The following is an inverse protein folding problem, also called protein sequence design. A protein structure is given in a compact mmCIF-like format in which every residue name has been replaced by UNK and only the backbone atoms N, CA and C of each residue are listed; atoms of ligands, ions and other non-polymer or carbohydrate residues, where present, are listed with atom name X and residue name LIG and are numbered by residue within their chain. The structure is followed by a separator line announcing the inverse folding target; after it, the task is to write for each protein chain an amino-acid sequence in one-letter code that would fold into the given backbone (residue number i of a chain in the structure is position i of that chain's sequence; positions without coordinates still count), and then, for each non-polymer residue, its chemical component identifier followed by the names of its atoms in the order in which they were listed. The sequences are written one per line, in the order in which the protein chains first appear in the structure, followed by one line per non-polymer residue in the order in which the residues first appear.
data_IF_608671505119
#
_entry.id   IF_608671505119
#
_cell.length_a   1.000
_cell.length_b   1.000
_cell.length_c   1.000
_cell.angle_alpha   90.00
_cell.angle_beta   90.00
_cell.angle_gamma   90.00
#
_symmetry.space_group_name_H-M   'P 1'
#
loop_
_entity.id
_entity.type
_entity.pdbx_description
1 polymer ?
#
# COMPACT_ATOMS: atom_id res chain seq x y z
N UNK A 1 4.23 38.50 37.62
CA UNK A 1 5.27 38.01 36.34
C UNK A 1 4.72 36.88 36.20
N UNK A 2 3.68 36.80 35.04
CA UNK A 2 2.82 35.94 34.60
C UNK A 2 2.82 34.97 33.45
N UNK A 3 3.82 34.42 33.02
CA UNK A 3 4.43 33.03 32.39
C UNK A 3 3.34 32.23 31.44
N UNK A 4 2.67 32.70 30.23
CA UNK A 4 1.90 31.98 29.44
C UNK A 4 2.52 30.41 28.80
N UNK A 5 1.85 29.56 29.58
CA UNK A 5 2.58 28.01 28.53
C UNK A 5 1.68 27.62 27.57
N UNK A 6 1.51 28.11 26.66
CA UNK A 6 0.30 27.88 25.56
C UNK A 6 1.83 27.35 24.44
N UNK A 7 2.03 26.15 24.46
CA UNK A 7 2.75 25.32 23.05
C UNK A 7 2.93 23.88 23.10
N UNK A 8 2.12 23.22 22.52
CA UNK A 8 2.63 21.85 21.75
C UNK A 8 1.58 21.57 21.44
N UNK A 9 0.40 21.83 20.44
CA UNK A 9 -0.90 21.07 19.80
C UNK A 9 -0.31 21.85 18.37
N UNK A 10 0.63 21.28 17.75
CA UNK A 10 0.24 21.52 16.14
C UNK A 10 1.15 20.69 15.43
N UNK A 11 1.15 19.34 15.38
CA UNK A 11 2.02 18.23 14.50
C UNK A 11 1.04 17.12 13.70
N UNK A 12 -0.07 17.97 13.34
CA UNK A 12 -1.39 16.64 12.51
C UNK A 12 -1.67 17.30 11.47
N UNK A 13 -0.33 17.47 10.52
CA UNK A 13 -1.23 17.67 9.04
C UNK A 13 0.35 17.50 8.24
N UNK A 14 -0.15 17.34 6.87
CA UNK A 14 1.04 16.50 5.92
C UNK A 14 0.97 14.92 5.94
N UNK A 15 -0.10 14.27 5.49
CA UNK A 15 -0.56 13.68 4.33
C UNK A 15 -1.80 14.00 3.74
N UNK A 16 -1.14 15.36 2.89
CA UNK A 16 -2.20 15.32 1.33
C UNK A 16 -1.37 14.71 -0.01
N UNK A 17 -2.52 14.26 0.27
CA UNK A 17 -2.13 13.25 -1.43
C UNK A 17 -2.14 14.23 -2.04
N UNK A 18 -0.88 14.26 -2.67
CA UNK A 18 -1.27 15.08 -4.20
C UNK A 18 -1.90 14.12 -5.11
N UNK A 19 -3.39 15.02 -5.51
CA UNK A 19 -4.14 14.53 -6.59
C UNK A 19 -2.93 15.06 -7.83
N UNK A 20 -2.96 13.47 -8.21
CA UNK A 20 -2.81 13.53 -9.52
C UNK A 20 -3.80 13.80 -10.42
N UNK A 21 -3.74 15.07 -10.97
CA UNK A 21 -4.96 15.16 -11.81
C UNK A 21 -4.52 14.20 -13.56
N UNK A 22 -5.54 13.32 -13.87
CA UNK A 22 -5.47 12.75 -14.91
C UNK A 22 -5.70 14.26 -15.98
N UNK A 23 -4.88 14.31 -16.58
CA UNK A 23 -5.29 15.64 -18.31
C UNK A 23 -5.94 14.71 -18.93
N UNK A 24 -7.07 14.96 -19.51
CA UNK A 24 -7.66 14.54 -20.36
C UNK A 24 -7.27 15.04 -21.71
N UNK A 25 -6.50 14.11 -22.34
CA UNK A 25 -6.14 14.83 -23.90
C UNK A 25 -7.14 14.49 -24.66
N UNK A 26 -8.13 15.46 -24.75
CA UNK A 26 -8.94 15.19 -26.21
C UNK A 26 -7.90 14.82 -27.59
N UNK A 27 -7.93 13.89 -28.05
CA UNK A 27 -7.67 13.27 -29.51
C UNK A 27 -8.09 14.30 -30.14
N UNK A 28 -8.63 14.75 -31.56
CA UNK A 28 -8.83 15.57 -32.28
C UNK A 28 -8.79 13.80 -33.61
N UNK A 29 -10.12 13.44 -33.71
CA UNK A 29 -10.28 12.42 -34.57
C UNK A 29 -9.50 12.09 -35.79
N UNK A 30 -9.28 11.08 -35.78
CA UNK A 30 -8.45 10.34 -37.28
C UNK A 30 -9.40 9.68 -37.64
N UNK A 31 -9.84 10.18 -38.66
CA UNK A 31 -11.34 9.13 -40.00
C UNK A 31 -10.60 8.05 -40.35
N UNK A 32 -11.47 6.87 -39.81
CA UNK A 32 -11.20 5.34 -40.38
C UNK A 32 -10.88 5.92 -42.11
N UNK A 33 -9.79 6.16 -42.57
CA UNK A 33 -9.96 5.12 -43.85
C UNK A 33 -10.62 3.94 -44.60
N UNK A 34 -11.61 3.03 -44.43
CA UNK A 34 -11.85 1.97 -44.47
C UNK A 34 -11.02 1.41 -46.07
N UNK A 35 -10.36 0.39 -45.86
CA UNK A 35 -9.91 -0.42 -47.13
C UNK A 35 -8.06 -0.48 -46.90
N UNK A 36 -7.75 -1.40 -46.62
CA UNK A 36 -6.51 -1.54 -46.96
C UNK A 36 -6.11 -3.28 -45.98
N UNK A 37 -6.61 -4.43 -46.85
CA UNK A 37 -6.97 -5.42 -46.60
C UNK A 37 -5.35 -5.81 -46.69
N UNK A 38 -4.15 -5.50 -46.14
CA UNK A 38 -2.69 -6.20 -45.75
C UNK A 38 -2.22 -7.67 -45.41
N UNK A 39 -2.16 -7.99 -47.01
CA UNK A 39 -2.06 -9.99 -46.89
C UNK A 39 -0.58 -9.80 -46.60
N UNK A 40 0.15 -9.22 -45.17
CA UNK A 40 1.59 -9.12 -45.00
C UNK A 40 1.70 -10.83 -45.11
N UNK A 41 3.00 -10.76 -46.07
CA UNK A 41 3.92 -12.14 -46.22
C UNK A 41 4.31 -12.84 -44.80
N UNK A 42 4.20 -14.06 -44.78
CA UNK A 42 4.37 -14.93 -43.56
C UNK A 42 5.48 -14.32 -42.83
N UNK A 43 6.46 -14.22 -43.32
CA UNK A 43 8.16 -13.64 -42.81
C UNK A 43 7.64 -12.04 -42.11
N UNK A 44 6.87 -11.68 -42.66
CA UNK A 44 6.93 -10.28 -41.89
C UNK A 44 5.61 -10.28 -40.82
N UNK A 45 4.75 -11.34 -40.72
CA UNK A 45 3.93 -11.89 -40.11
C UNK A 45 4.38 -12.02 -38.38
N UNK A 46 5.89 -13.23 -38.85
CA UNK A 46 6.12 -13.27 -37.52
C UNK A 46 7.65 -12.68 -36.82
N UNK A 47 8.08 -11.56 -37.68
CA UNK A 47 8.92 -10.80 -36.88
C UNK A 47 7.79 -9.76 -36.20
N UNK A 48 6.69 -8.99 -36.46
CA UNK A 48 6.26 -8.55 -35.75
C UNK A 48 5.37 -9.35 -34.41
N UNK A 49 5.36 -10.29 -34.51
CA UNK A 49 4.90 -11.28 -33.19
C UNK A 49 5.73 -11.33 -32.20
N UNK A 50 7.33 -11.80 -32.68
CA UNK A 50 8.61 -12.32 -31.92
C UNK A 50 8.77 -10.26 -31.41
N UNK A 51 8.52 -9.59 -31.86
CA UNK A 51 8.46 -7.88 -31.77
C UNK A 51 7.96 -7.94 -30.52
N UNK A 52 6.25 -7.84 -30.73
CA UNK A 52 5.64 -7.63 -29.71
C UNK A 52 5.71 -8.54 -28.40
N UNK A 53 6.36 -9.50 -28.35
CA UNK A 53 6.31 -10.67 -27.05
C UNK A 53 7.26 -10.11 -26.80
N UNK A 54 8.59 -9.59 -27.11
CA UNK A 54 9.82 -9.27 -27.13
C UNK A 54 8.90 -7.73 -25.81
N UNK A 55 8.91 -6.78 -26.37
CA UNK A 55 8.31 -5.71 -25.59
C UNK A 55 7.45 -5.85 -24.47
N UNK A 56 6.59 -7.11 -24.76
CA UNK A 56 5.52 -7.78 -23.47
C UNK A 56 6.82 -7.85 -22.29
N UNK A 57 7.21 -8.72 -22.94
CA UNK A 57 8.77 -9.37 -21.78
C UNK A 57 9.60 -8.26 -20.86
N UNK A 58 9.60 -7.30 -21.93
CA UNK A 58 10.39 -6.25 -20.98
C UNK A 58 9.50 -5.19 -20.24
N UNK A 59 8.22 -4.86 -20.81
CA UNK A 59 7.67 -4.42 -19.53
C UNK A 59 7.02 -4.90 -18.45
N UNK A 60 6.74 -6.36 -18.55
CA UNK A 60 6.45 -7.22 -17.57
C UNK A 60 7.53 -7.50 -16.89
N UNK A 61 9.03 -7.60 -17.19
CA UNK A 61 10.39 -7.63 -16.08
C UNK A 61 10.55 -5.90 -15.46
N UNK A 62 10.14 -4.73 -15.99
CA UNK A 62 9.68 -3.77 -15.34
C UNK A 62 8.28 -3.91 -14.43
N UNK A 63 7.79 -4.33 -14.33
CA UNK A 63 6.53 -4.37 -13.81
C UNK A 63 7.27 -5.23 -12.67
N UNK A 64 7.57 -6.24 -12.53
CA UNK A 64 8.41 -6.92 -11.42
C UNK A 64 8.99 -6.33 -10.41
N UNK A 65 10.26 -5.67 -11.36
CA UNK A 65 11.31 -5.12 -10.34
C UNK A 65 10.51 -3.44 -9.62
N UNK A 66 9.30 -3.24 -10.06
CA UNK A 66 9.24 -1.87 -9.63
C UNK A 66 8.48 -2.61 -8.58
N UNK A 67 7.89 -3.88 -8.08
CA UNK A 67 7.28 -4.34 -7.33
C UNK A 67 7.95 -4.65 -6.40
N UNK A 68 9.24 -5.50 -6.54
CA UNK A 68 9.92 -5.97 -5.47
C UNK A 68 10.39 -4.58 -4.91
N UNK A 69 10.85 -3.54 -5.68
CA UNK A 69 11.45 -2.45 -5.15
C UNK A 69 10.29 -1.41 -4.09
N UNK A 70 9.04 -1.48 -4.78
CA UNK A 70 8.37 -1.16 -3.65
C UNK A 70 7.45 -2.08 -2.46
N UNK A 71 7.83 -3.36 -2.36
CA UNK A 71 7.81 -4.29 -1.71
C UNK A 71 7.91 -3.70 -0.22
N UNK A 72 9.51 -3.41 0.13
CA UNK A 72 9.71 -3.02 1.55
C UNK A 72 9.13 -1.78 1.84
N UNK A 73 8.81 -0.83 0.99
CA UNK A 73 8.75 0.74 1.72
C UNK A 73 7.49 0.43 2.10
N UNK A 74 6.37 -0.54 1.27
CA UNK A 74 4.79 -0.17 1.86
C UNK A 74 4.78 -1.37 3.16
N UNK A 75 5.50 -2.11 3.39
CA UNK A 75 5.52 -2.78 4.71
C UNK A 75 6.19 -1.95 5.93
N UNK A 76 7.06 -1.41 5.12
CA UNK A 76 8.38 -0.20 6.57
C UNK A 76 7.34 0.45 6.97
N UNK A 77 6.56 1.08 5.98
CA UNK A 77 5.31 2.02 6.45
C UNK A 77 4.57 1.71 7.73
N UNK A 78 3.73 0.55 7.29
CA UNK A 78 2.97 0.23 8.83
C UNK A 78 4.09 -0.42 10.02
N UNK A 79 5.07 -0.75 9.77
CA UNK A 79 6.24 -1.16 10.57
C UNK A 79 6.68 -0.08 11.48
N UNK A 80 7.06 0.91 10.92
CA UNK A 80 6.94 2.42 11.29
C UNK A 80 5.89 2.71 12.46
N UNK A 81 4.97 2.68 12.10
CA UNK A 81 3.93 3.41 12.54
C UNK A 81 3.64 1.95 14.08
N UNK A 82 3.39 1.24 13.47
CA UNK A 82 3.76 0.27 14.89
C UNK A 82 4.56 0.10 16.25
N UNK A 83 5.88 0.60 15.62
CA UNK A 83 6.87 0.66 16.16
C UNK A 83 6.75 1.55 17.48
N UNK A 84 6.21 2.98 16.76
CA UNK A 84 6.24 4.19 17.57
C UNK A 84 4.95 4.06 18.32
N UNK A 85 3.95 3.41 18.24
CA UNK A 85 2.65 3.30 18.94
C UNK A 85 3.31 2.29 20.36
N UNK A 86 4.17 1.31 19.92
CA UNK A 86 4.66 0.46 20.95
C UNK A 86 5.53 1.42 21.97
N UNK A 87 6.30 1.76 21.60
CA UNK A 87 7.32 3.05 22.19
C UNK A 87 6.56 3.90 22.90
N UNK A 88 5.15 4.26 22.34
CA UNK A 88 4.26 5.49 23.10
C UNK A 88 3.55 4.61 24.27
N UNK A 89 3.01 3.51 23.90
CA UNK A 89 2.47 2.20 25.15
C UNK A 89 3.40 2.05 26.21
N UNK A 90 4.49 2.13 26.11
CA UNK A 90 5.59 1.87 27.05
C UNK A 90 6.02 3.11 27.69
N UNK A 91 5.90 4.52 26.85
CA UNK A 91 6.08 5.60 27.99
C UNK A 91 4.89 5.80 29.10
N UNK A 92 3.52 5.89 28.38
CA UNK A 92 1.97 5.93 29.01
C UNK A 92 2.11 4.94 29.92
N UNK A 93 2.63 4.01 30.13
CA UNK A 93 3.02 2.65 30.99
C UNK A 93 3.82 2.81 32.16
N UNK A 94 4.80 4.15 31.99
CA UNK A 94 5.56 4.52 32.66
C UNK A 94 5.41 5.64 33.44
N UNK A 95 3.88 6.59 33.06
CA UNK A 95 3.51 7.54 33.28
C UNK A 95 1.86 6.75 34.36
N UNK A 96 1.82 5.43 34.83
CA UNK A 96 0.99 4.99 35.23
C UNK A 96 -0.01 5.00 34.60
N UNK A 97 -0.23 4.99 33.31
CA UNK A 97 -1.77 4.97 32.44
C UNK A 97 -2.03 3.48 32.26
N UNK A 98 -3.54 2.74 32.48
CA UNK A 98 -3.66 1.40 31.74
C UNK A 98 -3.58 1.65 30.32
N UNK A 99 -2.96 0.72 29.73
CA UNK A 99 -2.47 0.31 28.50
C UNK A 99 -2.85 -0.57 27.26
N UNK A 100 -3.85 -1.58 28.75
CA UNK A 100 -4.08 -2.74 28.25
C UNK A 100 -4.75 -3.32 26.97
N UNK A 101 -5.45 -1.99 26.36
CA UNK A 101 -6.03 -2.39 25.50
C UNK A 101 -5.36 -2.14 24.22
N UNK A 102 -4.52 -0.88 24.02
CA UNK A 102 -3.92 -0.50 22.92
C UNK A 102 -3.01 -1.37 23.20
N UNK A 103 -2.31 -2.39 23.78
CA UNK A 103 -1.13 -3.24 23.60
C UNK A 103 -2.12 -4.52 22.87
N UNK A 104 -3.13 -4.77 23.18
CA UNK A 104 -3.57 -6.03 22.76
C UNK A 104 -4.20 -5.51 21.27
N UNK A 105 -4.57 -4.16 21.06
CA UNK A 105 -4.63 -4.01 19.44
C UNK A 105 -3.36 -3.86 18.66
N UNK A 106 -2.22 -3.21 19.35
CA UNK A 106 -0.98 -3.45 18.87
C UNK A 106 -0.52 -4.57 18.40
N UNK A 107 -0.73 -5.55 19.40
CA UNK A 107 -0.40 -6.70 18.44
C UNK A 107 -1.20 -7.09 17.55
N UNK A 108 -2.88 -7.29 17.44
CA UNK A 108 -3.87 -7.85 16.16
C UNK A 108 -3.12 -6.95 15.03
N UNK A 109 -2.85 -5.68 15.28
CA UNK A 109 -2.33 -5.06 14.56
C UNK A 109 -0.70 -5.23 13.50
N UNK A 110 0.13 -5.80 14.33
CA UNK A 110 1.38 -6.83 14.07
C UNK A 110 0.90 -7.94 13.08
N UNK A 111 -0.14 -8.90 13.91
CA UNK A 111 -0.42 -9.51 13.27
C UNK A 111 -1.35 -9.39 11.57
N UNK A 112 -1.58 -8.29 11.55
CA UNK A 112 -2.11 -8.05 9.66
C UNK A 112 -1.12 -7.82 9.07
N UNK A 113 0.11 -6.78 9.55
CA UNK A 113 0.90 -6.22 8.72
C UNK A 113 2.20 -7.05 8.64
N UNK A 114 2.09 -8.78 9.18
CA UNK A 114 2.96 -9.85 9.08
C UNK A 114 1.59 -10.47 7.79
N UNK A 115 0.80 -10.53 7.77
CA UNK A 115 -0.63 -11.41 6.52
C UNK A 115 0.21 -10.16 5.61
N UNK A 116 -0.12 -9.34 5.71
CA UNK A 116 0.20 -8.27 4.36
C UNK A 116 1.56 -8.38 3.50
N UNK A 117 2.66 -8.14 4.34
CA UNK A 117 4.04 -8.66 3.97
C UNK A 117 4.06 -10.05 3.52
N UNK A 118 3.55 -11.15 4.41
CA UNK A 118 3.03 -12.65 3.20
C UNK A 118 2.42 -12.25 2.09
N UNK A 119 1.00 -11.93 2.03
CA UNK A 119 0.24 -11.91 0.86
C UNK A 119 1.39 -11.24 -0.45
N UNK A 120 1.80 -9.68 -0.12
CA UNK A 120 2.61 -8.95 -0.86
C UNK A 120 3.92 -10.14 -1.66
N UNK A 121 4.44 -10.71 -0.62
CA UNK A 121 6.01 -11.79 -1.24
C UNK A 121 5.26 -12.70 -2.23
N UNK A 122 3.87 -13.40 -1.59
CA UNK A 122 3.60 -14.35 -2.49
C UNK A 122 2.84 -13.71 -4.04
N UNK A 123 2.17 -12.47 -4.14
CA UNK A 123 2.01 -12.14 -4.86
C UNK A 123 3.29 -11.95 -6.39
N UNK A 124 4.18 -11.38 -5.18
CA UNK A 124 5.64 -10.85 -6.34
C UNK A 124 6.18 -12.47 -6.51
N UNK A 125 6.15 -13.32 -6.01
CA UNK A 125 6.67 -14.52 -6.25
C UNK A 125 5.93 -15.24 -7.29
N UNK A 126 4.59 -15.20 -7.14
CA UNK A 126 3.58 -15.64 -8.04
C UNK A 126 3.87 -14.93 -9.67
N UNK A 127 3.89 -13.74 -9.72
CA UNK A 127 4.12 -13.21 -11.03
C UNK A 127 5.35 -12.94 -11.91
N UNK A 128 7.04 -13.45 -10.70
CA UNK A 128 7.98 -13.76 -11.36
C UNK A 128 8.03 -15.12 -11.84
N UNK A 129 7.34 -16.33 -11.31
CA UNK A 129 7.40 -17.49 -11.09
C UNK A 129 6.74 -17.80 -12.75
N UNK A 130 4.73 -17.34 -12.70
CA UNK A 130 3.97 -17.70 -13.57
C UNK A 130 4.49 -17.16 -15.26
N UNK A 131 5.48 -16.05 -15.27
CA UNK A 131 5.34 -15.44 -16.26
C UNK A 131 6.99 -14.93 -16.89
N UNK A 132 8.49 -16.02 -16.36
CA UNK A 132 9.37 -15.81 -16.53
C UNK A 132 9.82 -15.82 -18.07
N UNK A 133 9.01 -16.07 -18.69
CA UNK A 133 9.39 -16.56 -19.90
C UNK A 133 7.94 -16.53 -20.68
N UNK A 134 7.16 -15.46 -20.93
CA UNK A 134 5.51 -15.16 -21.38
C UNK A 134 5.10 -15.53 -23.05
N UNK A 135 6.45 -15.62 -23.64
CA UNK A 135 6.64 -16.28 -25.29
C UNK A 135 6.57 -17.69 -25.38
N UNK A 136 6.80 -18.40 -24.75
CA UNK A 136 6.70 -19.83 -24.36
C UNK A 136 5.65 -19.94 -23.87
N UNK A 137 4.47 -19.38 -23.32
CA UNK A 137 3.27 -19.91 -22.75
C UNK A 137 2.50 -19.40 -24.44
N UNK A 138 1.36 -20.54 -23.90
CA UNK A 138 0.04 -20.15 -24.73
C UNK A 138 -0.69 -19.60 -24.12
N UNK A 139 -1.62 -18.87 -25.03
CA UNK A 139 -2.34 -17.73 -24.85
C UNK A 139 -3.21 -18.11 -23.49
N UNK A 140 -3.59 -18.73 -23.30
CA UNK A 140 -4.45 -19.36 -22.12
C UNK A 140 -3.96 -19.56 -20.69
N UNK A 141 -2.71 -19.89 -20.91
CA UNK A 141 -2.01 -20.37 -19.49
C UNK A 141 -1.27 -18.76 -19.30
N UNK A 142 -1.06 -17.83 -20.32
CA UNK A 142 -0.70 -16.58 -20.17
C UNK A 142 -1.52 -15.77 -19.31
N UNK A 143 -2.89 -15.54 -19.40
CA UNK A 143 -3.92 -15.04 -19.63
C UNK A 143 -4.45 -15.70 -17.50
N UNK A 144 -4.43 -17.08 -17.56
CA UNK A 144 -4.94 -17.47 -16.50
C UNK A 144 -3.79 -17.19 -15.48
N UNK A 145 -2.42 -17.39 -15.73
CA UNK A 145 -1.11 -16.35 -14.76
C UNK A 145 -1.56 -15.23 -14.67
N UNK A 146 -1.82 -14.76 -15.16
CA UNK A 146 -2.27 -12.98 -15.40
C UNK A 146 -3.81 -12.58 -14.08
N UNK A 147 -3.88 -13.45 -14.29
CA UNK A 147 -5.85 -13.29 -13.73
C UNK A 147 -5.46 -13.80 -12.21
N UNK A 148 -4.46 -14.86 -12.38
CA UNK A 148 -4.28 -15.35 -10.47
C UNK A 148 -3.25 -14.16 -9.83
N UNK A 149 -2.49 -13.53 -10.43
CA UNK A 149 -1.69 -12.40 -10.18
C UNK A 149 -2.15 -11.10 -9.62
N UNK A 150 -3.40 -10.91 -10.49
CA UNK A 150 -4.19 -9.67 -10.21
C UNK A 150 -4.88 -10.04 -9.36
N UNK A 151 -5.79 -11.32 -8.55
CA UNK A 151 -6.07 -11.88 -7.46
C UNK A 151 -5.70 -11.81 -6.44
N UNK A 152 -4.05 -12.33 -6.21
CA UNK A 152 -3.11 -12.27 -5.29
C UNK A 152 -2.99 -10.20 -4.97
N UNK A 153 -2.75 -9.51 -6.03
CA UNK A 153 -2.70 -8.24 -5.59
C UNK A 153 -4.05 -7.40 -5.07
N UNK A 154 -5.19 -7.93 -5.46
CA UNK A 154 -6.37 -7.46 -5.06
C UNK A 154 -6.35 -8.03 -3.33
N UNK A 155 -5.93 -8.99 -2.97
CA UNK A 155 -5.81 -9.30 -1.50
C UNK A 155 -4.88 -8.55 -1.09
N UNK A 156 -3.94 -8.38 -1.41
CA UNK A 156 -3.02 -7.04 -0.49
C UNK A 156 -3.87 -5.65 -0.56
N UNK A 157 -4.16 -5.46 -1.33
CA UNK A 157 -4.82 -4.15 -1.55
C UNK A 157 -6.10 -4.34 -1.05
N UNK A 158 -6.65 -5.54 -0.29
CA UNK A 158 -7.51 -5.71 0.83
C UNK A 158 -7.17 -5.60 2.42
N UNK A 159 -5.93 -5.99 2.49
CA UNK A 159 -5.70 -6.28 3.49
C UNK A 159 -4.75 -4.73 4.28
N UNK A 160 -4.61 -3.87 2.67
CA UNK A 160 -3.64 -2.50 3.36
C UNK A 160 -4.88 -2.01 3.93
N UNK A 161 -6.59 -1.90 2.98
CA UNK A 161 -7.45 -1.08 3.33
C UNK A 161 -8.06 -1.69 4.76
N UNK A 162 -7.55 -2.87 5.20
CA UNK A 162 -7.90 -3.69 6.75
C UNK A 162 -7.14 -2.72 7.90
N UNK A 163 -5.52 -2.96 7.47
CA UNK A 163 -4.96 -1.96 8.45
C UNK A 163 -5.23 -0.56 8.51
N UNK A 164 -5.62 -0.02 7.51
CA UNK A 164 -5.33 1.78 7.57
C UNK A 164 -6.83 1.50 8.28
N UNK A 165 -8.33 0.96 7.95
CA UNK A 165 -9.18 1.18 8.83
C UNK A 165 -9.41 0.72 10.25
N UNK A 166 -8.05 -0.09 10.43
CA UNK A 166 -7.87 -0.77 11.98
C UNK A 166 -7.13 0.22 12.87
N UNK A 167 -6.37 1.14 12.26
CA UNK A 167 -5.98 2.34 12.80
C UNK A 167 -6.46 3.21 12.95
N UNK A 168 -7.65 3.69 11.85
CA UNK A 168 -8.62 4.78 11.99
C UNK A 168 -9.37 4.31 12.99
N UNK A 169 -10.19 3.45 13.37
CA UNK A 169 -10.93 2.97 13.70
C UNK A 169 -10.90 2.59 15.45
N UNK A 170 -9.78 1.61 15.80
CA UNK A 170 -9.32 1.17 16.71
C UNK A 170 -8.19 1.87 17.57
N UNK A 171 -6.50 1.63 17.12
CA UNK A 171 -5.64 2.46 17.61
C UNK A 171 -6.06 3.57 18.30
N UNK A 172 -6.86 4.60 16.74
CA UNK A 172 -6.88 6.18 17.15
C UNK A 172 -8.04 6.35 18.43
N UNK A 173 -9.01 5.19 18.64
CA UNK A 173 -10.10 5.54 19.98
C UNK A 173 -9.03 5.28 20.76
N UNK A 174 -8.23 4.04 20.70
CA UNK A 174 -7.55 3.86 22.20
C UNK A 174 -6.79 4.98 22.25
N UNK A 175 -5.98 5.51 22.06
CA UNK A 175 -5.07 7.26 21.92
C UNK A 175 -5.99 8.09 22.46
N UNK A 176 -7.32 8.45 21.44
CA UNK A 176 -8.15 9.22 22.01
C UNK A 176 -8.67 8.67 24.03
N UNK A 177 -8.42 7.84 24.17
CA UNK A 177 -9.05 7.38 25.55
C UNK A 177 -8.10 7.35 26.89
N UNK A 178 -6.54 7.07 26.28
CA UNK A 178 -5.42 7.38 27.10
C UNK A 178 -5.46 8.88 27.06
N UNK A 179 -6.02 9.85 26.13
CA UNK A 179 -5.59 11.21 26.51
C UNK A 179 -6.55 11.52 27.48
N UNK A 180 -7.96 11.05 27.52
CA UNK A 180 -8.78 11.50 28.58
C UNK A 180 -7.93 11.45 29.58
N UNK A 181 -7.63 9.87 29.88
CA UNK A 181 -7.08 9.52 31.23
C UNK A 181 -5.88 10.39 31.54
N UNK A 182 -5.26 10.85 30.38
CA UNK A 182 -4.38 11.69 31.39
C UNK A 182 -4.30 13.52 31.54
N UNK A 183 -5.77 13.40 30.83
CA UNK A 183 -6.90 14.59 31.68
C UNK A 183 -7.13 14.99 32.95
N UNK A 184 -7.32 13.26 33.08
CA UNK A 184 -8.30 13.77 34.74
C UNK A 184 -7.55 13.10 35.67
N UNK A 185 -6.11 12.38 35.61
CA UNK A 185 -5.04 11.88 35.97
C UNK A 185 -4.11 13.54 36.78
N UNK A 186 -3.86 14.63 36.05
CA UNK A 186 -3.64 15.88 35.86
C UNK A 186 -4.58 16.49 37.01
N UNK A 187 -4.06 16.80 38.58
CA UNK A 187 -4.62 17.88 39.88
C UNK A 187 -4.67 18.92 38.97
N UNK A 188 -6.50 19.34 39.60
CA UNK A 188 -6.69 21.05 38.74
C UNK A 188 -5.88 21.72 39.67
N UNK A 189 -5.17 23.28 39.51
CA UNK A 189 -4.20 23.60 39.51
C UNK A 189 -5.67 24.49 40.93
N UNK A 190 -5.18 23.94 42.25
CA UNK A 190 -6.25 24.93 43.08
C UNK A 190 -5.41 26.33 43.39
N UNK A 191 -6.15 27.38 42.85
CA UNK A 191 -6.04 28.31 42.68
C UNK A 191 -6.10 28.78 44.39
N UNK A 192 -4.91 28.77 45.31
CA UNK A 192 -4.50 29.43 46.13
C UNK A 192 -3.81 31.24 46.03
#
# INVERSE_FOLDING_TARGET
MKRAVACCICLITLLSFTQFAFAKEDNPGIGRKLGQTNTSTPAAKLKNNTQRCQNFTLRYKQIVQNYNTRKDIHVAVYRRQLDHWKDLAIRLTNQGLDVTTLRTDLTALETMITKLSTDYATFVTTLESDNENPCDQTAEELKTNLKNSRERLQSFRMDSRKIHNYIRGTIRTDLRNLRQQLSSAKPTPTDE
#
